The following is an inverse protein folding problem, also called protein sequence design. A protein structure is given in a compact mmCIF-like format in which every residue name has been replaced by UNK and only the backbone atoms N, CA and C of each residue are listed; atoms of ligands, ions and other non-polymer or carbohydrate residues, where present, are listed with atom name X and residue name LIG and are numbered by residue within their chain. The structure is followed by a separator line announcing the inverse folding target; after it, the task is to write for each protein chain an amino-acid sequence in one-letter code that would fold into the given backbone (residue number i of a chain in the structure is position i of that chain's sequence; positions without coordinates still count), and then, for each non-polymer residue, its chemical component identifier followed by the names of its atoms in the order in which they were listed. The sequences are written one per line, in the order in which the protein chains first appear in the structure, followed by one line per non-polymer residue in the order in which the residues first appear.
data_IF_179795718798
#
_entry.id   IF_179795718798
#
_cell.length_a   1.000
_cell.length_b   1.000
_cell.length_c   1.000
_cell.angle_alpha   90.00
_cell.angle_beta   90.00
_cell.angle_gamma   90.00
#
_symmetry.space_group_name_H-M   'P 1'
#
loop_
_entity.id
_entity.type
_entity.pdbx_description
1 polymer ?
#
# COMPACT_ATOMS: atom_id res chain seq x y z
N UNK A 1 -0.09 -7.40 0.13
CA UNK A 1 0.02 -6.35 1.07
C UNK A 1 1.60 -6.43 2.40
N UNK A 2 1.34 -7.92 2.32
CA UNK A 2 2.28 -8.76 3.42
C UNK A 2 3.59 -8.39 2.98
N UNK A 3 3.85 -8.63 1.60
CA UNK A 3 5.17 -8.82 1.40
C UNK A 3 5.86 -6.92 0.60
N UNK A 4 4.77 -6.16 0.57
CA UNK A 4 5.13 -5.20 0.13
C UNK A 4 5.11 -4.03 1.91
N UNK A 5 4.41 -4.21 2.81
CA UNK A 5 5.02 -3.70 3.81
C UNK A 5 6.13 -3.72 4.77
N UNK A 6 7.25 -4.48 3.71
CA UNK A 6 8.79 -3.73 4.10
C UNK A 6 9.18 -3.33 3.42
N UNK A 7 8.38 -2.73 2.17
CA UNK A 7 8.76 -1.68 1.08
C UNK A 7 8.34 -0.10 1.68
N UNK A 8 7.37 -0.18 2.08
CA UNK A 8 6.76 0.92 2.38
C UNK A 8 5.43 1.24 3.91
N UNK A 9 5.31 2.40 3.80
CA UNK A 9 3.90 2.46 4.64
C UNK A 9 2.43 2.66 4.11
N UNK A 10 1.65 1.62 4.14
CA UNK A 10 0.58 2.04 3.25
C UNK A 10 -0.40 2.95 4.12
N UNK A 11 -1.46 3.88 2.89
CA UNK A 11 -2.39 4.70 3.42
C UNK A 11 -3.93 4.08 2.71
N UNK A 12 -3.83 3.19 1.99
CA UNK A 12 -5.01 2.26 1.90
C UNK A 12 -5.32 1.20 3.03
N UNK A 13 -6.82 0.70 3.05
CA UNK A 13 -6.76 -0.51 4.13
C UNK A 13 -6.74 -1.52 3.41
N UNK A 14 -6.56 -2.93 4.33
CA UNK A 14 -6.75 -3.76 3.57
C UNK A 14 -8.40 -3.81 3.21
N UNK A 15 -8.53 -4.37 1.77
CA UNK A 15 -9.94 -4.65 0.83
C UNK A 15 -10.47 -3.31 0.69
N UNK A 16 -10.10 -2.75 0.46
CA UNK A 16 -10.07 -0.54 -0.03
C UNK A 16 -10.27 -1.37 -1.84
N UNK A 17 -11.45 -0.53 -2.23
CA UNK A 17 -10.95 -1.11 -3.83
C UNK A 17 -9.95 -0.14 -4.22
N UNK A 18 -9.02 -0.72 -5.15
CA UNK A 18 -8.36 0.43 -5.62
C UNK A 18 -8.04 0.36 -7.50
N UNK A 19 -7.81 1.45 -7.68
CA UNK A 19 -7.70 1.88 -9.25
C UNK A 19 -6.35 1.69 -10.24
N UNK A 20 -6.18 1.65 -11.36
CA UNK A 20 -4.81 1.44 -11.57
C UNK A 20 -4.48 3.16 -11.76
N UNK A 21 -3.04 3.42 -11.39
CA UNK A 21 -2.42 4.70 -10.97
C UNK A 21 -2.54 5.25 -9.68
N UNK A 22 -3.83 4.48 -8.89
CA UNK A 22 -4.08 4.77 -8.06
C UNK A 22 -2.44 5.08 -6.55
N UNK A 23 -2.12 6.14 -6.19
CA UNK A 23 -1.17 5.84 -4.96
C UNK A 23 -1.37 5.25 -3.68
N UNK A 24 -0.69 3.81 -3.34
CA UNK A 24 -1.73 2.85 -2.08
C UNK A 24 -0.71 3.19 -1.19
N UNK A 25 0.72 4.06 -0.74
CA UNK A 25 1.42 4.17 -0.03
C UNK A 25 2.78 5.07 -0.56
N UNK A 26 3.18 5.09 0.62
CA UNK A 26 5.21 5.89 0.87
C UNK A 26 5.86 4.61 0.38
N UNK A 27 6.67 4.68 -0.47
CA UNK A 27 8.20 4.19 -1.10
C UNK A 27 9.00 3.80 0.36
N UNK A 28 10.15 3.42 1.17
CA UNK A 28 10.76 3.85 1.81
C UNK A 28 11.80 4.43 1.48
N UNK A 29 11.87 4.64 -0.08
CA UNK A 29 12.85 5.31 -1.32
C UNK A 29 12.66 6.07 -1.82
N UNK A 30 13.16 7.40 -2.39
CA UNK A 30 12.56 8.18 -2.83
C UNK A 30 12.66 8.27 -4.74
N UNK A 31 12.10 6.87 -5.00
CA UNK A 31 11.87 6.56 -6.35
C UNK A 31 10.28 5.60 -6.39
N UNK A 32 9.77 5.96 -7.09
CA UNK A 32 8.63 5.20 -7.72
C UNK A 32 8.47 3.88 -7.95
N UNK A 33 7.50 3.16 -6.92
CA UNK A 33 7.39 2.01 -7.65
C UNK A 33 6.01 0.95 -7.78
N UNK A 34 5.71 0.89 -8.87
CA UNK A 34 4.87 0.12 -9.49
C UNK A 34 4.55 -1.43 -8.78
N UNK A 35 3.49 -1.36 -8.43
CA UNK A 35 3.12 -2.69 -7.21
C UNK A 35 1.60 -2.92 -7.59
N UNK A 36 1.27 -4.60 -7.70
CA UNK A 36 0.24 -5.28 -7.53
C UNK A 36 -0.38 -5.58 -6.33
N UNK A 37 -1.45 -4.40 -5.56
CA UNK A 37 -1.82 -4.88 -4.13
C UNK A 37 -3.07 -5.43 -4.22
N UNK A 38 -3.66 -5.99 -5.26
CA UNK A 38 -5.03 -7.21 -5.62
C UNK A 38 -3.84 -8.94 -5.83
N UNK A 39 -3.19 -8.98 -5.96
CA UNK A 39 -2.25 -10.06 -5.89
C UNK A 39 -2.22 -10.72 -5.26
N UNK A 40 -3.21 -12.04 -5.35
CA UNK A 40 -3.30 -13.00 -4.27
C UNK A 40 -1.91 -13.60 -3.81
N UNK A 41 -1.65 -13.80 -2.33
CA UNK A 41 -0.30 -14.26 -2.49
C UNK A 41 -0.39 -15.75 -2.94
N UNK A 42 0.53 -16.43 -3.81
CA UNK A 42 0.81 -17.30 -4.57
C UNK A 42 1.10 -18.23 -3.63
N UNK A 43 -0.02 -19.01 -3.50
CA UNK A 43 0.43 -20.57 -2.67
C UNK A 43 1.31 -21.48 -3.42
N UNK A 44 2.25 -21.05 -3.56
CA UNK A 44 3.72 -21.72 -3.98
C UNK A 44 4.03 -22.75 -3.25
N UNK A 45 3.69 -23.96 -3.10
CA UNK A 45 3.70 -25.09 -2.54
C UNK A 45 5.49 -25.32 -1.58
N UNK A 46 5.59 -24.43 -0.88
CA UNK A 46 6.98 -24.19 -0.70
C UNK A 46 6.78 -24.89 1.04
N UNK A 47 7.21 -26.58 1.23
CA UNK A 47 6.70 -27.22 2.44
C UNK A 47 8.34 -26.79 2.98
N UNK A 48 8.35 -25.81 3.92
CA UNK A 48 9.56 -25.23 5.05
C UNK A 48 8.13 -25.28 5.75
N UNK A 49 7.90 -25.89 7.26
CA UNK A 49 8.62 -26.31 8.22
C UNK A 49 8.96 -25.08 9.17
N UNK A 50 8.16 -24.39 9.77
CA UNK A 50 7.85 -23.62 11.10
C UNK A 50 7.53 -22.23 10.61
N UNK A 51 6.33 -21.58 11.56
CA UNK A 51 5.87 -20.23 11.62
C UNK A 51 4.92 -20.33 10.59
N UNK A 52 3.91 -20.68 10.87
CA UNK A 52 2.36 -19.28 10.54
C UNK A 52 2.63 -17.67 11.36
N UNK A 53 3.64 -17.17 10.53
CA UNK A 53 3.85 -15.64 11.39
C UNK A 53 2.59 -15.00 11.09
N UNK A 54 1.95 -14.94 12.04
CA UNK A 54 0.66 -13.69 12.06
C UNK A 54 1.84 -12.71 12.28
N UNK A 55 2.11 -12.16 10.56
CA UNK A 55 2.61 -10.89 10.30
C UNK A 55 1.25 -10.12 10.59
N UNK A 56 0.72 -9.16 11.52
CA UNK A 56 0.04 -8.30 11.58
C UNK A 56 0.24 -7.09 10.74
N UNK A 57 -0.63 -6.69 9.79
CA UNK A 57 -0.51 -5.32 9.01
C UNK A 57 -0.30 -4.49 9.67
N UNK A 58 0.58 -3.64 9.33
CA UNK A 58 1.14 -2.26 10.39
C UNK A 58 -0.23 -1.59 9.41
N UNK A 59 -0.99 -0.62 10.79
CA UNK A 59 -2.16 0.20 10.16
C UNK A 59 -1.74 1.36 9.07
N UNK A 60 -2.67 1.34 8.11
CA UNK A 60 -2.63 2.32 7.21
C UNK A 60 -2.36 3.81 7.79
N UNK A 61 -1.36 4.50 7.16
CA UNK A 61 -1.79 5.95 7.47
C UNK A 61 -2.84 6.62 7.44
N UNK A 62 -3.27 6.91 7.21
CA UNK A 62 -4.94 8.19 7.07
C UNK A 62 -4.19 9.50 6.76
N UNK A 63 -4.49 10.30 5.44
CA UNK A 63 -3.95 11.45 5.40
C UNK A 63 -4.70 12.17 5.50
N UNK A 64 -5.09 13.51 5.65
CA UNK A 64 -5.96 14.35 6.06
C UNK A 64 -5.92 15.21 4.45
N UNK A 65 -7.08 16.46 4.35
CA UNK A 65 -6.87 16.73 3.13
C UNK A 65 -5.72 17.54 2.50
N UNK A 66 -5.15 18.27 3.74
CA UNK A 66 -3.71 19.23 3.85
C UNK A 66 -2.41 18.40 3.80
N UNK A 67 -2.49 17.76 4.09
CA UNK A 67 -1.64 15.99 4.25
C UNK A 67 -1.57 15.53 2.83
N UNK A 68 -2.49 15.53 2.51
CA UNK A 68 -2.63 14.62 0.81
C UNK A 68 -2.42 16.04 -0.40
N UNK A 69 -2.08 17.32 0.13
CA UNK A 69 -1.98 18.30 -0.86
C UNK A 69 -0.28 18.46 -0.69
N UNK A 70 0.47 18.44 0.44
CA UNK A 70 1.40 18.30 0.89
C UNK A 70 1.90 16.82 0.36
N UNK A 71 1.76 16.08 0.25
CA UNK A 71 2.19 14.94 -0.40
C UNK A 71 2.19 14.54 -1.68
N UNK A 72 1.16 15.26 -2.47
CA UNK A 72 1.12 15.11 -4.16
C UNK A 72 2.31 16.09 -4.56
N UNK A 73 3.12 15.41 -5.50
CA UNK A 73 4.20 15.74 -6.32
C UNK A 73 3.24 16.45 -7.94
N UNK A 74 3.96 17.16 -8.48
CA UNK A 74 3.74 17.79 -9.83
C UNK A 74 3.04 17.19 -10.51
N UNK A 75 3.09 15.50 -10.85
CA UNK A 75 2.43 14.87 -11.84
C UNK A 75 1.63 14.21 -11.32
N UNK A 76 0.99 14.30 -10.19
CA UNK A 76 0.30 13.59 -9.14
C UNK A 76 -1.04 14.77 -8.98
N UNK A 77 -2.59 13.85 -9.08
CA UNK A 77 -3.47 14.76 -8.42
C UNK A 77 -4.34 14.08 -7.05
N UNK A 78 -4.72 15.11 -6.55
CA UNK A 78 -5.54 14.51 -5.14
C UNK A 78 -7.25 14.32 -5.67
N UNK A 79 -7.54 13.31 -5.37
CA UNK A 79 -9.10 13.21 -5.66
C UNK A 79 -10.12 13.34 -4.65
N UNK A 80 -10.66 14.13 -5.17
CA UNK A 80 -11.86 14.57 -3.44
C UNK A 80 -13.32 14.40 -3.76
N UNK A 81 -13.60 13.17 -2.83
CA UNK A 81 -14.69 13.28 -2.97
C UNK A 81 -15.43 13.95 -1.73
N UNK A 82 -17.23 13.78 -1.50
CA UNK A 82 -17.55 14.21 -0.71
C UNK A 82 -18.00 13.21 0.83
N UNK A 83 -17.16 12.04 0.52
CA UNK A 83 -17.13 11.19 1.25
C UNK A 83 -16.10 10.77 1.88
#
# INVERSE_FOLDING_TARGET
MIKLQERGAFMVQPGSEVYEGQVVGENSRNEDMDVNICKEKEKTNMRAVSADSFEGLVPPRTLTLEESLEFAAEDECVEVTPE
#
